data_IF_866213373843
#
_entry.id   IF_866213373843
#
_cell.length_a   1.000
_cell.length_b   1.000
_cell.length_c   1.000
_cell.angle_alpha   90.00
_cell.angle_beta   90.00
_cell.angle_gamma   90.00
#
_symmetry.space_group_name_H-M   'P 1'
#
loop_
_entity.id
_entity.type
_entity.pdbx_description
1 polymer ?
#
# COMPACT_ATOMS: atom_id res chain seq x y z
N UNK A 1 13.53 -10.05 15.89
CA UNK A 1 14.66 -8.97 15.39
C UNK A 1 13.27 -7.82 14.51
N UNK A 2 13.59 -6.71 14.79
CA UNK A 2 12.78 -5.16 14.56
C UNK A 2 12.42 -4.90 12.88
N UNK A 3 11.21 -5.63 12.71
CA UNK A 3 10.90 -4.45 11.29
C UNK A 3 9.91 -3.39 11.48
N UNK A 4 9.83 -2.94 10.55
CA UNK A 4 9.29 -1.73 10.32
C UNK A 4 8.60 -1.69 9.20
N UNK A 5 7.08 -1.58 9.44
CA UNK A 5 5.84 -1.85 8.44
C UNK A 5 5.35 -0.96 7.59
N UNK A 6 4.49 -0.38 6.83
CA UNK A 6 4.28 1.13 6.56
C UNK A 6 2.68 0.64 5.68
N UNK A 7 1.68 1.41 6.06
CA UNK A 7 0.29 1.46 5.91
C UNK A 7 0.06 2.02 4.17
N UNK A 8 -1.09 1.37 3.68
CA UNK A 8 -1.35 1.42 2.42
C UNK A 8 -2.85 2.52 2.33
N UNK A 9 -3.10 2.52 1.26
CA UNK A 9 -4.72 3.59 1.05
C UNK A 9 -5.64 2.67 1.92
N UNK A 10 -6.50 4.04 2.65
CA UNK A 10 -7.58 3.14 3.79
C UNK A 10 -7.02 3.80 5.09
N UNK A 11 -5.90 3.95 5.34
CA UNK A 11 -5.26 4.51 6.78
C UNK A 11 -5.63 6.24 7.04
N UNK A 12 -5.71 6.55 6.13
CA UNK A 12 -5.66 8.15 6.04
C UNK A 12 -6.94 8.54 7.34
N UNK A 13 -6.92 9.70 8.00
CA UNK A 13 -7.92 10.17 8.88
C UNK A 13 -7.44 11.75 8.78
N UNK A 14 -8.64 12.60 8.91
CA UNK A 14 -8.51 14.28 9.25
C UNK A 14 -7.78 14.27 10.54
N UNK A 15 -7.15 15.52 10.64
CA UNK A 15 -6.20 15.57 11.80
C UNK A 15 -4.34 14.43 11.71
N UNK A 16 -4.21 14.04 10.76
CA UNK A 16 -3.07 13.00 10.74
C UNK A 16 -2.20 14.08 10.36
N UNK A 17 -0.98 13.93 11.19
CA UNK A 17 0.24 13.97 10.91
C UNK A 17 0.49 15.86 11.87
N UNK A 18 -1.07 16.30 12.28
CA UNK A 18 -0.73 17.69 12.69
C UNK A 18 -0.15 17.83 14.34
N UNK A 19 0.09 16.91 14.76
CA UNK A 19 0.64 16.80 16.49
C UNK A 19 2.63 16.81 16.07
N UNK A 20 2.70 16.19 15.12
CA UNK A 20 4.13 15.45 14.42
C UNK A 20 4.54 17.12 13.94
N UNK A 21 3.70 17.83 13.29
CA UNK A 21 3.80 18.74 12.61
C UNK A 21 3.96 20.08 13.46
N UNK A 22 3.62 20.55 14.84
CA UNK A 22 3.30 20.97 15.62
C UNK A 22 4.50 21.10 16.65
N UNK A 23 4.90 19.68 16.79
CA UNK A 23 5.84 19.39 17.85
C UNK A 23 7.38 19.10 17.35
N UNK A 24 6.98 18.80 16.53
CA UNK A 24 8.88 18.65 16.45
C UNK A 24 9.42 19.18 14.98
N UNK A 25 10.30 19.71 15.07
CA UNK A 25 11.09 21.06 13.83
C UNK A 25 11.57 20.41 12.76
N UNK A 26 11.21 18.87 12.78
CA UNK A 26 12.38 18.60 11.64
C UNK A 26 10.72 18.09 10.42
N UNK A 27 10.08 17.38 11.25
CA UNK A 27 8.26 17.53 11.01
C UNK A 27 8.18 18.14 10.00
N UNK A 28 7.88 19.54 10.68
CA UNK A 28 7.81 20.96 10.16
C UNK A 28 8.13 21.14 8.67
N UNK A 29 9.47 20.90 8.65
CA UNK A 29 10.34 21.28 7.50
C UNK A 29 9.98 20.38 6.27
N UNK A 30 9.80 19.04 6.97
CA UNK A 30 10.31 18.14 5.97
C UNK A 30 8.54 18.15 5.49
N UNK A 31 7.28 18.11 5.95
CA UNK A 31 6.00 18.79 5.53
C UNK A 31 5.89 20.05 4.89
N UNK A 32 6.73 21.83 5.04
CA UNK A 32 6.54 22.31 4.45
C UNK A 32 7.38 21.83 2.70
N UNK A 33 8.78 21.50 2.92
CA UNK A 33 8.86 21.19 1.43
C UNK A 33 8.09 19.86 0.56
N UNK A 34 7.35 19.20 1.62
CA UNK A 34 6.15 18.23 0.21
C UNK A 34 5.52 19.36 0.14
N UNK A 35 4.87 20.36 0.70
CA UNK A 35 3.90 21.70 0.04
C UNK A 35 4.19 22.39 -1.28
N UNK A 36 5.63 22.51 -1.31
CA UNK A 36 6.86 22.98 -2.21
C UNK A 36 7.05 22.38 -3.39
N UNK A 37 7.31 21.41 -3.09
CA UNK A 37 7.00 20.34 -3.98
C UNK A 37 5.89 19.69 -4.83
N UNK A 38 5.00 19.45 -4.15
CA UNK A 38 3.66 19.31 -4.75
C UNK A 38 2.61 20.26 -5.17
N UNK A 39 3.44 21.79 -4.86
CA UNK A 39 2.59 22.56 -5.39
C UNK A 39 1.32 22.96 -5.11
N UNK A 40 0.83 22.67 -3.89
CA UNK A 40 -0.27 23.33 -3.26
C UNK A 40 0.22 22.70 -1.83
N UNK A 41 -1.14 23.01 -0.78
CA UNK A 41 -0.53 23.11 0.42
C UNK A 41 -1.41 21.52 1.19
N UNK A 42 -1.08 20.36 0.98
CA UNK A 42 -1.59 19.10 1.23
C UNK A 42 -1.79 18.66 2.58
N UNK A 43 -0.75 19.81 3.30
CA UNK A 43 -1.07 19.85 5.14
C UNK A 43 -2.33 20.31 5.43
N UNK A 44 -3.16 21.24 4.77
CA UNK A 44 -3.68 22.32 5.09
C UNK A 44 -5.24 21.36 4.93
N UNK A 45 -5.18 20.29 3.98
CA UNK A 45 -5.54 18.86 3.71
C UNK A 45 -5.69 17.81 5.05
N UNK A 46 -4.39 17.59 5.23
CA UNK A 46 -4.36 16.71 6.29
C UNK A 46 -4.77 16.73 7.74
N UNK A 47 -4.50 18.27 8.00
CA UNK A 47 -5.04 18.61 9.14
C UNK A 47 -6.57 19.02 9.84
N UNK A 48 -7.05 19.93 8.39
CA UNK A 48 -7.84 20.53 8.63
C UNK A 48 -9.27 20.40 7.71
N UNK A 49 -8.65 19.55 6.93
CA UNK A 49 -9.58 19.33 5.64
C UNK A 49 -10.87 18.53 6.05
N UNK A 50 -11.80 17.73 4.91
CA UNK A 50 -12.67 16.73 5.13
C UNK A 50 -12.10 15.94 4.60
N UNK A 51 -12.93 14.64 5.30
CA UNK A 51 -12.75 13.65 4.48
C UNK A 51 -12.73 13.22 3.24
N UNK A 52 -13.78 13.95 2.48
CA UNK A 52 -13.74 13.84 1.04
C UNK A 52 -12.36 13.97 0.36
N UNK A 53 -12.46 15.32 0.67
CA UNK A 53 -11.09 15.66 -0.18
C UNK A 53 -9.28 14.96 0.43
N UNK A 54 -9.87 14.28 1.91
CA UNK A 54 -8.93 13.33 1.77
C UNK A 54 -8.70 11.98 1.35
N UNK A 55 -9.46 11.78 1.14
CA UNK A 55 -10.41 10.22 0.23
C UNK A 55 -10.17 10.40 -1.23
N UNK A 56 -9.98 11.49 -1.95
CA UNK A 56 -9.02 11.67 -3.40
C UNK A 56 -8.06 11.22 -3.23
N UNK A 57 -8.08 9.97 -4.42
CA UNK A 57 -6.34 9.50 -4.58
C UNK A 57 -5.22 9.72 -4.99
N UNK A 58 -5.17 11.02 -5.46
CA UNK A 58 -4.32 12.13 -5.69
C UNK A 58 -4.07 12.94 -4.52
N UNK A 59 -4.72 12.49 -3.51
CA UNK A 59 -4.29 13.25 -1.93
C UNK A 59 -4.51 12.47 -0.95
N UNK A 60 -5.10 11.05 -0.93
CA UNK A 60 -4.82 9.91 0.11
C UNK A 60 -3.64 9.21 -0.06
N UNK A 61 -2.65 9.36 -1.10
CA UNK A 61 -1.80 8.29 -1.41
C UNK A 61 -0.20 9.25 -0.58
N UNK A 62 -0.01 10.41 -1.02
CA UNK A 62 0.97 11.27 -0.41
C UNK A 62 0.55 11.58 0.67
N UNK A 63 -0.61 12.15 1.30
CA UNK A 63 -0.93 12.30 3.06
C UNK A 63 -0.20 11.26 3.87
N UNK A 64 -0.56 9.99 3.19
CA UNK A 64 0.10 8.61 4.01
C UNK A 64 1.16 8.58 4.13
N UNK A 65 1.74 8.90 2.68
CA UNK A 65 3.52 8.70 2.30
C UNK A 65 4.01 9.87 3.45
N UNK A 66 3.76 11.20 3.67
CA UNK A 66 4.14 11.72 3.99
C UNK A 66 4.23 11.17 5.75
N UNK A 67 2.49 11.35 6.14
CA UNK A 67 3.10 11.16 7.43
C UNK A 67 3.83 10.12 7.81
N UNK A 68 4.14 8.79 6.95
CA UNK A 68 4.53 7.39 7.43
C UNK A 68 6.01 7.61 7.66
N UNK A 69 6.43 8.55 6.53
CA UNK A 69 7.78 8.92 6.49
C UNK A 69 9.11 9.69 7.07
N UNK A 70 8.03 10.86 7.39
CA UNK A 70 8.27 11.70 8.12
C UNK A 70 8.35 11.08 9.65
N UNK A 71 7.06 10.57 10.10
CA UNK A 71 6.86 9.56 11.09
C UNK A 71 8.50 8.49 11.58
N UNK A 72 9.00 7.70 11.04
CA UNK A 72 9.78 7.64 10.90
C UNK A 72 11.41 7.88 10.71
N UNK A 73 11.61 9.24 10.15
CA UNK A 73 12.83 10.11 10.27
C UNK A 73 12.68 10.98 11.18
N UNK A 74 11.20 11.13 11.69
CA UNK A 74 11.65 11.61 13.52
C UNK A 74 12.34 10.86 14.49
N UNK A 75 11.81 9.74 14.43
CA UNK A 75 12.06 8.79 15.52
C UNK A 75 13.91 8.70 15.45
N UNK A 76 14.51 8.97 14.02
CA UNK A 76 15.95 9.41 14.83
C UNK A 76 16.93 7.74 14.76
N UNK A 77 17.29 8.06 16.09
CA UNK A 77 18.25 6.73 16.32
C UNK A 77 17.34 5.35 16.82
N UNK A 78 16.09 5.76 16.81
CA UNK A 78 15.11 4.49 17.34
C UNK A 78 14.50 3.70 15.85
N UNK A 79 14.82 4.27 15.46
CA UNK A 79 14.40 4.05 13.32
C UNK A 79 15.45 2.79 13.17
N UNK A 80 15.81 1.96 13.46
CA UNK A 80 16.74 0.86 13.49
C UNK A 80 16.08 -0.26 13.08
N UNK A 81 15.77 0.24 11.64
CA UNK A 81 14.68 -1.78 10.82
C UNK A 81 16.21 -2.61 10.86
N UNK A 82 15.54 -4.03 10.97
CA UNK A 82 16.79 -4.99 10.24
C UNK A 82 15.60 -4.93 8.94
N UNK A 83 14.23 -4.94 9.04
CA UNK A 83 14.17 -5.51 7.60
C UNK A 83 12.73 -4.57 7.74
N UNK A 84 11.92 -3.86 6.30
CA UNK A 84 11.36 -3.01 5.78
C UNK A 84 10.19 -4.15 5.11
N UNK A 85 8.57 -3.40 4.94
CA UNK A 85 7.94 -4.01 4.39
C UNK A 85 6.57 -2.55 4.15
N UNK A 86 5.91 -2.40 3.29
CA UNK A 86 4.71 -1.53 3.07
C UNK A 86 3.72 -2.31 2.38
N UNK A 87 2.81 -2.28 3.00
CA UNK A 87 1.46 -2.50 1.94
C UNK A 87 1.14 -1.72 0.64
N UNK A 88 1.09 -2.21 -0.61
CA UNK A 88 0.85 -0.82 -1.79
C UNK A 88 1.94 0.08 -1.44
N UNK A 89 0.83 1.30 -1.76
CA UNK A 89 1.89 2.36 -1.22
C UNK A 89 2.79 2.45 0.07
N UNK A 90 2.38 2.14 1.02
CA UNK A 90 3.08 1.60 1.75
C UNK A 90 4.59 1.24 1.35
N UNK A 91 4.97 0.37 0.47
CA UNK A 91 6.45 -0.03 -0.41
C UNK A 91 7.00 1.13 -0.42
N UNK A 92 6.20 2.34 -1.16
CA UNK A 92 7.36 3.70 -1.38
C UNK A 92 7.83 4.14 0.25
N UNK A 93 6.68 4.50 0.84
CA UNK A 93 7.36 4.51 1.81
C UNK A 93 8.50 3.96 3.11
N UNK A 94 8.33 2.46 2.84
CA UNK A 94 9.18 1.88 3.12
C UNK A 94 10.52 2.11 2.05
N UNK A 95 10.91 1.93 1.04
CA UNK A 95 11.91 2.15 0.69
C UNK A 95 12.40 3.33 0.58
N UNK A 96 11.71 4.43 0.75
CA UNK A 96 12.06 5.83 1.07
C UNK A 96 12.84 5.73 2.42
N UNK A 97 12.07 5.28 3.90
CA UNK A 97 12.59 5.22 5.35
C UNK A 97 13.74 3.96 5.45
N UNK A 98 13.91 3.52 4.41
CA UNK A 98 14.95 2.70 4.35
C UNK A 98 16.22 3.58 3.84
N UNK A 99 16.00 4.52 3.01
CA UNK A 99 17.38 5.13 1.99
C UNK A 99 17.10 4.97 0.89
N UNK A 100 16.52 3.66 -0.15
CA UNK A 100 16.40 3.16 -1.32
C UNK A 100 15.99 4.52 -2.41
N UNK A 101 15.30 5.61 -1.81
CA UNK A 101 14.75 6.69 -2.50
C UNK A 101 14.98 7.80 -1.50
N UNK A 102 15.02 8.96 -1.95
CA UNK A 102 15.30 10.25 -1.21
C UNK A 102 13.76 10.53 -1.08
N UNK A 103 13.67 11.41 0.14
CA UNK A 103 11.95 11.93 0.48
C UNK A 103 11.76 12.66 -0.73
N UNK A 104 12.34 13.22 -1.14
CA UNK A 104 11.98 14.41 -2.91
C UNK A 104 11.59 13.16 -3.40
N UNK A 105 11.99 12.38 -4.42
CA UNK A 105 12.11 11.20 -5.27
C UNK A 105 10.94 10.47 -4.83
N UNK A 106 10.73 9.70 -3.69
CA UNK A 106 9.71 9.25 -2.89
C UNK A 106 8.70 9.74 -3.27
N UNK A 107 8.20 10.87 -2.83
CA UNK A 107 7.05 12.06 -2.70
C UNK A 107 6.34 12.34 -4.32
N UNK A 108 7.29 12.47 -4.91
CA UNK A 108 7.35 12.92 -6.33
C UNK A 108 6.87 11.34 -7.11
N UNK A 109 7.35 10.55 -7.31
CA UNK A 109 6.86 8.54 -7.39
C UNK A 109 5.08 8.88 -7.01
N UNK A 110 4.94 8.69 -5.33
CA UNK A 110 3.73 8.62 -5.18
C UNK A 110 3.05 9.48 -5.96
N UNK A 111 3.20 10.89 -5.58
CA UNK A 111 2.31 11.65 -6.20
C UNK A 111 1.81 10.86 -7.85
N UNK A 112 2.80 11.15 -8.55
CA UNK A 112 2.92 10.44 -10.01
C UNK A 112 2.15 9.19 -10.15
N UNK A 113 2.14 8.02 -9.02
CA UNK A 113 1.48 7.00 -9.00
C UNK A 113 -0.19 7.60 -8.81
N UNK A 114 -0.19 8.33 -8.02
CA UNK A 114 -1.85 8.40 -7.44
C UNK A 114 -2.43 8.92 -8.53
N UNK A 115 -2.09 9.78 -9.31
CA UNK A 115 -2.39 10.80 -10.91
C UNK A 115 -2.70 9.51 -11.72
N UNK A 116 -1.51 8.86 -12.02
CA UNK A 116 -1.78 7.40 -13.08
C UNK A 116 -2.74 7.09 -12.80
N UNK A 117 -3.08 6.55 -10.97
CA UNK A 117 -4.06 5.49 -10.97
C UNK A 117 -5.59 5.69 -11.42
N UNK A 118 -5.62 7.50 -10.40
CA UNK A 118 -6.84 8.03 -11.08
C UNK A 118 -7.45 8.31 -12.13
N UNK A 119 -6.32 8.41 -13.61
CA UNK A 119 -6.95 8.33 -14.58
C UNK A 119 -6.80 7.38 -15.38
N UNK A 120 -6.38 6.10 -14.53
CA UNK A 120 -6.58 5.14 -15.51
C UNK A 120 -8.12 4.72 -14.74
N UNK A 121 -8.92 5.23 -13.55
CA UNK A 121 -9.66 4.47 -12.96
C UNK A 121 -10.95 5.15 -13.54
N UNK A 122 -10.92 6.65 -14.31
CA UNK A 122 -11.28 7.24 -14.69
C UNK A 122 -12.13 6.72 -16.09
N UNK A 123 -11.25 6.17 -16.74
CA UNK A 123 -11.12 5.50 -17.98
C UNK A 123 -11.55 4.15 -18.35
N UNK A 124 -11.89 3.34 -16.99
CA UNK A 124 -13.04 2.37 -17.03
C UNK A 124 -13.35 2.11 -15.73
N UNK A 125 -14.52 1.56 -15.69
CA UNK A 125 -15.94 1.53 -14.87
C UNK A 125 -14.64 0.16 -14.19
N UNK A 126 -14.05 0.13 -12.48
CA UNK A 126 -13.62 -0.76 -12.39
C UNK A 126 -13.90 -0.48 -10.77
N UNK A 127 -13.84 -1.67 -10.07
CA UNK A 127 -14.01 -1.79 -8.43
C UNK A 127 -13.12 -2.97 -7.74
N UNK A 128 -13.42 -2.78 -6.21
CA UNK A 128 -13.23 -3.88 -5.42
C UNK A 128 -14.03 -4.66 -4.21
N UNK A 129 -13.94 -5.76 -4.19
CA UNK A 129 -14.52 -6.20 -3.16
C UNK A 129 -13.26 -6.84 -1.95
N UNK A 130 -13.75 -6.79 -1.30
CA UNK A 130 -13.38 -7.33 0.06
C UNK A 130 -13.89 -8.91 0.26
N UNK A 131 -13.34 -10.01 0.88
CA UNK A 131 -13.79 -11.40 0.72
C UNK A 131 -13.37 -11.48 2.14
N UNK A 132 -14.19 -12.13 2.97
CA UNK A 132 -14.00 -12.40 4.45
C UNK A 132 -14.83 -13.99 4.36
N UNK A 133 -13.44 -14.30 4.87
CA UNK A 133 -13.40 -16.16 5.54
C UNK A 133 -13.70 -17.28 4.12
N UNK A 134 -12.65 -17.28 3.29
CA UNK A 134 -12.81 -18.25 2.36
C UNK A 134 -11.39 -18.38 2.19
N UNK A 135 -10.58 -19.39 1.88
CA UNK A 135 -9.39 -20.17 1.60
C UNK A 135 -9.04 -18.97 0.42
N UNK A 136 -7.46 -18.70 0.23
CA UNK A 136 -6.92 -17.77 -0.88
C UNK A 136 -7.44 -18.81 -2.42
N UNK A 137 -7.05 -20.49 -2.38
CA UNK A 137 -7.55 -21.00 -3.27
C UNK A 137 -8.78 -20.87 -4.08
N UNK A 138 -9.75 -21.16 -3.07
CA UNK A 138 -11.02 -20.63 -3.17
C UNK A 138 -11.80 -19.43 -4.12
N UNK A 139 -10.67 -18.33 -3.41
CA UNK A 139 -11.12 -17.28 -4.33
C UNK A 139 -10.37 -17.08 -5.59
N UNK A 140 -9.26 -17.27 -5.53
CA UNK A 140 -8.48 -17.59 -6.98
C UNK A 140 -9.08 -18.52 -8.02
N UNK A 141 -9.80 -19.56 -7.68
CA UNK A 141 -10.24 -20.29 -8.48
C UNK A 141 -11.70 -19.43 -8.98
N UNK A 142 -12.70 -19.22 -8.15
CA UNK A 142 -13.89 -18.27 -8.61
C UNK A 142 -13.37 -17.11 -9.36
N UNK A 143 -12.44 -16.09 -9.44
CA UNK A 143 -12.01 -15.15 -10.07
C UNK A 143 -11.21 -15.61 -11.45
N UNK A 144 -10.57 -16.79 -11.56
CA UNK A 144 -10.30 -17.48 -12.69
C UNK A 144 -11.46 -17.90 -13.68
N UNK A 145 -12.76 -18.93 -12.86
CA UNK A 145 -14.24 -19.28 -13.89
C UNK A 145 -14.28 -17.78 -14.19
N UNK A 146 -14.96 -16.92 -13.31
CA UNK A 146 -15.29 -15.43 -13.93
C UNK A 146 -14.94 -14.64 -14.64
N UNK A 147 -13.67 -14.72 -14.93
CA UNK A 147 -12.68 -14.25 -15.75
C UNK A 147 -12.91 -14.73 -17.36
N UNK A 148 -13.74 -15.96 -17.27
CA UNK A 148 -13.98 -16.74 -18.22
C UNK A 148 -15.57 -16.60 -18.66
N UNK A 149 -16.16 -15.84 -18.06
CA UNK A 149 -17.47 -15.75 -18.34
C UNK A 149 -18.18 -14.49 -19.14
N UNK A 150 -16.48 -13.76 -19.99
CA UNK A 150 -17.24 -12.64 -20.88
C UNK A 150 -17.71 -11.28 -19.52
N UNK A 151 -17.72 -11.61 -18.71
CA UNK A 151 -17.85 -10.08 -18.14
C UNK A 151 -17.07 -9.44 -17.36
N UNK A 152 -15.64 -9.40 -18.31
CA UNK A 152 -14.60 -8.55 -17.72
C UNK A 152 -13.51 -9.48 -16.76
N UNK A 153 -12.56 -8.73 -16.38
CA UNK A 153 -11.91 -9.48 -15.67
C UNK A 153 -11.60 -9.29 -13.97
N UNK A 154 -11.55 -10.27 -13.58
CA UNK A 154 -11.46 -10.32 -11.73
C UNK A 154 -10.51 -10.93 -11.26
N UNK A 155 -9.04 -10.74 -10.55
CA UNK A 155 -8.16 -10.60 -9.65
C UNK A 155 -8.05 -11.29 -8.51
N UNK A 156 -7.60 -11.76 -7.42
CA UNK A 156 -6.94 -11.44 -5.83
C UNK A 156 -6.50 -11.30 -6.47
N UNK A 157 -6.50 -9.21 -5.72
CA UNK A 157 -5.76 -8.38 -5.72
C UNK A 157 -4.51 -8.24 -4.13
N UNK A 158 -4.74 -8.35 -3.30
CA UNK A 158 -4.65 -8.60 -1.77
C UNK A 158 -4.84 -9.47 -1.15
N UNK A 159 -3.58 -9.96 -0.33
CA UNK A 159 -3.52 -11.25 0.77
C UNK A 159 -3.55 -10.17 1.45
N UNK A 160 -4.39 -10.47 2.61
CA UNK A 160 -3.75 -9.05 3.68
C UNK A 160 -3.66 -10.05 5.14
N UNK A 161 -4.18 -10.95 5.40
CA UNK A 161 -4.23 -11.96 6.16
C UNK A 161 -5.32 -13.30 6.06
N UNK A 162 -5.15 -14.24 6.69
CA UNK A 162 -6.36 -15.78 6.38
C UNK A 162 -7.03 -15.17 6.37
N UNK A 163 -8.07 -15.53 5.64
CA UNK A 163 -9.53 -15.38 5.89
C UNK A 163 -10.15 -13.63 5.38
N UNK A 164 -8.87 -13.00 4.57
CA UNK A 164 -9.14 -11.49 4.54
C UNK A 164 -8.31 -11.18 3.09
N UNK A 165 -9.06 -11.01 1.86
CA UNK A 165 -9.29 -11.04 0.65
C UNK A 165 -9.63 -10.21 0.34
N UNK A 166 -8.60 -9.48 -0.85
CA UNK A 166 -9.39 -8.32 -1.59
C UNK A 166 -9.32 -8.83 -3.43
N UNK A 167 -10.60 -8.84 -3.89
CA UNK A 167 -10.47 -9.23 -5.48
C UNK A 167 -10.86 -7.69 -6.02
N UNK A 168 -10.27 -7.41 -7.17
CA UNK A 168 -9.99 -6.30 -8.28
C UNK A 168 -10.19 -6.84 -9.45
N UNK A 169 -11.52 -5.96 -10.18
CA UNK A 169 -12.13 -6.37 -11.53
C UNK A 169 -12.93 -5.58 -11.66
N UNK A 170 -13.18 -6.04 -13.79
CA UNK A 170 -14.16 -4.71 -13.97
C UNK A 170 -15.67 -5.04 -12.79
N UNK A 171 -16.63 -4.21 -12.86
CA UNK A 171 -17.76 -3.74 -12.13
C UNK A 171 -18.63 -5.13 -12.20
N UNK A 172 -18.78 -5.68 -13.42
CA UNK A 172 -19.84 -7.02 -13.48
C UNK A 172 -19.37 -8.24 -13.31
N UNK A 173 -17.54 -8.61 -13.49
CA UNK A 173 -17.39 -9.42 -12.88
C UNK A 173 -16.61 -9.44 -11.52
N UNK A 174 -16.71 -8.37 -10.72
CA UNK A 174 -16.83 -8.64 -9.18
C UNK A 174 -17.95 -8.56 -8.61
N UNK A 175 -19.61 -7.84 -9.43
CA UNK A 175 -20.18 -8.67 -8.73
C UNK A 175 -21.12 -10.36 -8.66
N UNK A 176 -20.40 -10.96 -10.13
CA UNK A 176 -20.60 -12.42 -10.48
C UNK A 176 -19.52 -12.76 -9.29
N UNK A 177 -18.26 -12.57 -9.48
CA UNK A 177 -17.55 -13.26 -8.10
C UNK A 177 -18.14 -12.91 -6.87
N UNK A 178 -18.63 -11.98 -6.14
CA UNK A 178 -19.17 -11.68 -4.97
C UNK A 178 -20.67 -12.44 -5.14
N UNK A 179 -20.90 -12.87 -5.97
CA UNK A 179 -22.12 -13.99 -5.43
C UNK A 179 -21.70 -15.03 -5.58
N UNK A 180 -21.06 -15.54 -6.01
CA UNK A 180 -20.26 -17.09 -6.53
C UNK A 180 -19.54 -17.04 -5.31
N UNK A 181 -18.64 -16.27 -4.75
CA UNK A 181 -18.01 -16.66 -3.17
C UNK A 181 -18.99 -16.50 -2.01
N UNK A 182 -20.21 -16.33 -2.31
CA UNK A 182 -20.93 -15.96 -0.97
C UNK A 182 -21.45 -16.89 -1.23
N UNK A 183 -22.01 -17.37 -2.24
CA UNK A 183 -22.63 -19.11 -2.47
C UNK A 183 -21.55 -20.84 -2.00
N UNK A 184 -20.31 -20.48 -2.53
CA UNK A 184 -18.91 -21.06 -1.91
C UNK A 184 -18.76 -20.50 -0.39
N UNK A 185 -19.48 -19.93 0.53
CA UNK A 185 -19.66 -20.25 1.82
C UNK A 185 -18.69 -18.61 2.36
N UNK A 186 -18.78 -17.89 2.05
CA UNK A 186 -17.69 -16.34 2.47
C UNK A 186 -18.63 -15.87 3.55
N UNK A 187 -18.27 -15.28 4.39
CA UNK A 187 -18.97 -14.41 5.30
C UNK A 187 -19.01 -13.36 4.98
N UNK A 188 -18.41 -13.00 4.39
CA UNK A 188 -18.58 -11.09 3.52
C UNK A 188 -17.81 -11.05 2.31
N UNK A 189 -18.65 -10.83 1.44
CA UNK A 189 -18.19 -10.55 -0.13
C UNK A 189 -18.82 -9.37 -0.31
N UNK A 190 -17.73 -7.88 0.04
CA UNK A 190 -18.64 -6.29 0.21
C UNK A 190 -17.83 -5.52 -0.60
N UNK A 191 -18.26 -5.28 -2.01
CA UNK A 191 -18.34 -4.27 -2.68
C UNK A 191 -17.36 -2.94 -2.19
N UNK A 192 -16.32 -2.85 -2.12
CA UNK A 192 -15.69 -1.86 -1.43
C UNK A 192 -16.30 0.00 -2.40
N UNK A 193 -15.78 0.80 -1.76
CA UNK A 193 -16.34 2.23 -2.21
C UNK A 193 -14.73 2.98 -2.79
N UNK A 194 -14.36 2.48 -3.61
CA UNK A 194 -12.70 2.76 -4.73
C UNK A 194 -13.92 2.36 -5.76
N UNK A 195 -13.12 3.55 -7.35
CA UNK A 195 -13.71 3.85 -8.45
C UNK A 195 -12.49 2.77 -9.68
N UNK A 196 -11.83 1.92 -8.78
CA UNK A 196 -10.79 1.55 -9.94
C UNK A 196 -10.30 -0.14 -9.54
N UNK A 197 -10.03 -1.10 -10.05
CA UNK A 197 -9.33 -2.03 -10.00
C UNK A 197 -7.87 -2.14 -9.53
N UNK A 198 -7.25 -1.50 -8.85
CA UNK A 198 -5.66 -1.42 -7.86
C UNK A 198 -5.30 -3.05 -7.94
N UNK A 199 -4.53 -3.05 -8.11
CA UNK A 199 -3.63 -4.60 -8.56
C UNK A 199 -4.27 -5.67 -8.89
N UNK A 200 -4.82 -5.08 -10.77
CA UNK A 200 -5.20 -6.32 -11.67
C UNK A 200 -4.60 -5.73 -13.24
N UNK A 201 -4.66 -6.12 -13.97
CA UNK A 201 -4.52 -6.18 -15.40
C UNK A 201 -5.34 -4.56 -15.92
N UNK A 202 -6.46 -4.17 -15.49
CA UNK A 202 -6.87 -3.00 -15.30
C UNK A 202 -6.10 -1.64 -15.55
N UNK A 203 -4.82 -1.68 -14.22
CA UNK A 203 -4.48 -1.00 -14.14
C UNK A 203 -2.43 -0.40 -14.71
N UNK A 204 -3.19 -1.24 -16.16
CA UNK A 204 -1.84 -1.65 -17.39
C UNK A 204 -1.18 0.28 -17.73
N UNK A 205 -2.67 0.98 -17.91
CA UNK A 205 -2.42 2.76 -18.27
C UNK A 205 -1.39 3.13 -17.65
N UNK A 206 -1.91 2.78 -15.78
CA UNK A 206 -0.78 3.41 -14.62
C UNK A 206 0.55 3.12 -14.81
N UNK A 207 0.33 1.83 -14.75
CA UNK A 207 1.93 1.41 -14.85
C UNK A 207 2.85 1.60 -15.57
N UNK A 208 1.97 1.84 -17.23
CA UNK A 208 3.32 2.26 -18.24
C UNK A 208 3.24 3.90 -17.87
N UNK A 209 2.70 4.85 -17.50
CA UNK A 209 2.41 6.00 -16.98
C UNK A 209 3.73 5.84 -15.89
N UNK A 210 3.23 5.75 -15.10
CA UNK A 210 4.47 5.43 -14.02
C UNK A 210 5.78 4.84 -13.55
N UNK A 211 6.00 3.69 -14.66
CA UNK A 211 7.16 3.02 -15.53
C UNK A 211 7.73 4.07 -15.72
N UNK A 212 7.96 5.17 -16.55
CA UNK A 212 8.88 6.48 -17.28
C UNK A 212 9.44 6.67 -15.63
N UNK A 213 8.49 7.41 -14.92
CA UNK A 213 8.66 7.89 -13.96
C UNK A 213 9.74 7.41 -13.16
N UNK A 214 9.74 6.02 -12.79
CA UNK A 214 10.78 5.07 -11.87
C UNK A 214 11.99 4.78 -12.51
N UNK A 215 11.61 4.85 -14.11
CA UNK A 215 13.11 4.44 -14.73
C UNK A 215 14.02 5.68 -14.36
N UNK A 216 13.76 6.75 -14.39
CA UNK A 216 13.96 8.18 -14.32
C UNK A 216 14.51 8.49 -13.13
N UNK A 217 13.83 7.74 -11.85
CA UNK A 217 14.46 7.57 -10.29
C UNK A 217 15.57 7.03 -9.96
N UNK A 218 16.56 7.53 -8.89
CA UNK A 218 17.66 7.17 -9.15
C UNK A 218 17.37 5.94 -7.57
N UNK A 219 17.48 4.84 -7.49
CA UNK A 219 16.99 4.01 -6.51
C UNK A 219 18.67 3.35 -6.34
N UNK A 220 18.64 3.45 -4.81
CA UNK A 220 19.87 3.29 -4.14
C UNK A 220 19.79 1.90 -3.34
N UNK A 221 21.07 1.29 -2.90
CA UNK A 221 20.78 0.02 -1.82
C UNK A 221 20.35 0.54 -0.51
N UNK A 222 19.13 -0.10 -0.70
CA UNK A 222 18.27 0.17 1.42
C UNK A 222 19.24 -0.23 2.32
N UNK A 223 19.36 0.40 3.60
CA UNK A 223 20.14 0.01 4.93
C UNK A 223 19.56 -1.15 5.35
N UNK A 224 18.50 -1.72 5.20
CA UNK A 224 18.12 -3.16 5.44
C UNK A 224 16.76 -3.72 4.68
N UNK A 225 17.15 -5.27 4.31
CA UNK A 225 16.02 -5.68 2.77
C UNK A 225 14.24 -4.82 3.18
N UNK A 226 14.13 -5.06 2.15
CA UNK A 226 12.39 -4.53 1.73
C UNK A 226 11.99 -5.46 1.23
N UNK A 227 10.74 -5.82 1.62
CA UNK A 227 10.35 -6.93 1.31
C UNK A 227 9.32 -6.36 0.62
N UNK A 228 9.10 -6.75 -0.84
CA UNK A 228 8.20 -6.00 -1.97
C UNK A 228 6.93 -7.32 -2.36
N UNK A 229 5.68 -6.24 -2.94
CA UNK A 229 4.52 -7.16 -2.58
C UNK A 229 4.40 -8.03 -3.55
N UNK A 230 4.97 -7.65 -4.80
CA UNK A 230 5.09 -8.90 -5.73
C UNK A 230 5.63 -10.52 -5.60
N UNK A 231 6.51 -10.44 -5.23
CA UNK A 231 7.03 -12.18 -4.83
C UNK A 231 7.40 -11.99 -3.43
N UNK A 232 6.82 -10.87 -2.46
CA UNK A 232 6.90 -11.28 -0.69
C UNK A 232 8.38 -11.53 -0.63
N UNK A 233 9.52 -11.16 -1.18
CA UNK A 233 10.91 -11.58 -1.05
C UNK A 233 11.86 -10.32 -0.29
N UNK A 234 12.88 -10.49 0.23
CA UNK A 234 13.61 -9.54 0.72
C UNK A 234 14.40 -9.16 -0.67
N UNK A 235 14.84 -8.01 -0.64
CA UNK A 235 15.30 -7.21 -1.74
C UNK A 235 16.24 -6.25 -1.03
N UNK A 236 17.40 -5.82 -1.71
CA UNK A 236 18.51 -4.67 -1.35
C UNK A 236 19.27 -4.55 -2.80
N UNK A 237 18.69 -5.37 -3.96
CA UNK A 237 19.46 -4.54 -5.42
C UNK A 237 18.97 -3.51 -5.85
N UNK A 238 19.26 -2.48 -6.41
CA UNK A 238 18.00 -1.19 -7.09
C UNK A 238 17.75 -1.90 -8.21
N UNK A 239 17.91 -2.60 -8.83
CA UNK A 239 17.54 -3.09 -10.33
C UNK A 239 16.32 -4.24 -9.98
N UNK A 240 16.77 -4.82 -9.31
CA UNK A 240 15.51 -5.76 -8.60
C UNK A 240 14.36 -4.78 -8.07
N UNK A 241 14.90 -4.05 -7.26
CA UNK A 241 13.47 -3.28 -6.65
C UNK A 241 13.13 -2.33 -7.57
N UNK A 242 13.90 -1.81 -8.25
CA UNK A 242 13.15 -0.80 -9.79
C UNK A 242 12.07 -1.86 -10.59
N UNK A 243 12.72 -3.39 -10.77
CA UNK A 243 11.69 -4.10 -11.31
C UNK A 243 10.39 -4.14 -10.88
N UNK A 244 10.34 -4.60 -8.99
CA UNK A 244 9.53 -4.96 -8.85
C UNK A 244 8.25 -3.89 -8.49
N UNK A 245 8.81 -2.86 -8.15
CA UNK A 245 7.89 -1.26 -8.21
C UNK A 245 7.58 -1.32 -9.45
N UNK A 246 8.07 -1.21 -10.74
CA UNK A 246 7.49 -1.19 -11.68
C UNK A 246 5.92 -2.21 -11.95
N UNK A 247 6.64 -3.75 -11.50
CA UNK A 247 5.18 -4.52 -11.75
C UNK A 247 4.09 -4.64 -10.69
N UNK A 248 4.50 -3.79 -9.57
CA UNK A 248 3.61 -3.83 -8.44
C UNK A 248 2.07 -3.29 -8.92
N UNK A 249 1.69 -2.24 -9.52
CA UNK A 249 0.53 -1.47 -10.10
C UNK A 249 -0.72 -3.00 -10.63
N UNK A 250 0.37 -3.35 -11.12
CA UNK A 250 -0.68 -4.86 -11.73
C UNK A 250 -0.80 -6.38 -11.11
N UNK A 251 -0.10 -6.37 -10.29
CA UNK A 251 0.23 -7.29 -9.21
C UNK A 251 -0.26 -7.64 -8.39
N UNK A 252 -0.74 -8.62 -7.73
CA UNK A 252 -1.44 -9.10 -6.29
C UNK A 252 -0.06 -8.03 -5.37
N UNK A 253 -0.93 -7.85 -4.19
CA UNK A 253 -0.17 -7.70 -3.11
C UNK A 253 0.04 -8.64 -1.97
N UNK A 254 1.33 -9.25 -2.03
CA UNK A 254 1.17 -10.60 -1.24
C UNK A 254 1.88 -10.27 0.46
N UNK A 255 0.67 -9.82 1.28
CA UNK A 255 0.95 -9.03 2.29
C UNK A 255 1.07 -10.17 3.18
N UNK A 256 0.22 -11.03 2.94
CA UNK A 256 0.63 -12.30 3.99
C UNK A 256 1.90 -13.42 3.76
N UNK A 257 2.05 -13.30 2.63
CA UNK A 257 3.50 -13.97 2.38
C UNK A 257 5.07 -13.09 2.50
N UNK A 258 4.49 -11.76 2.44
CA UNK A 258 6.18 -10.71 3.11
C UNK A 258 5.92 -10.98 4.62
N UNK A 259 4.55 -10.97 5.55
CA UNK A 259 4.86 -11.24 6.51
C UNK A 259 5.79 -12.39 7.08
N UNK A 260 4.98 -13.84 6.48
CA UNK A 260 5.55 -14.75 7.02
C UNK A 260 6.97 -14.91 6.16
N UNK A 261 7.51 -14.35 5.40
CA UNK A 261 8.74 -14.10 5.14
C UNK A 261 9.85 -13.68 6.35
N UNK A 262 9.01 -12.31 6.37
CA UNK A 262 9.74 -11.55 7.47
C UNK A 262 9.94 -12.53 8.68
N UNK A 263 8.63 -13.07 9.10
CA UNK A 263 9.09 -13.46 10.45
C UNK A 263 9.77 -15.04 10.56
N UNK A 264 9.60 -15.94 8.76
CA UNK A 264 10.99 -16.69 8.66
C UNK A 264 12.47 -16.27 8.80
N UNK A 265 12.66 -15.33 8.80
CA UNK A 265 14.02 -14.63 8.38
C UNK A 265 14.03 -13.93 9.82
N UNK A 266 13.35 -14.14 11.22
CA UNK A 266 13.53 -14.05 11.82
C UNK A 266 12.96 -12.52 12.73
N UNK A 267 12.16 -12.24 12.04
CA UNK A 267 11.29 -10.81 12.96
C UNK A 267 10.28 -11.46 14.01
N UNK A 268 10.18 -10.48 15.14
CA UNK A 268 9.21 -11.15 15.91
C UNK A 268 8.39 -9.87 16.68
N UNK A 269 8.67 -8.49 15.91
CA UNK A 269 8.65 -7.32 16.70
C UNK A 269 8.51 -6.27 15.30
N UNK A 270 7.44 -6.15 15.54
CA UNK A 270 6.56 -5.48 14.27
C UNK A 270 6.50 -4.12 14.79
N UNK A 271 6.48 -2.80 14.27
CA UNK A 271 6.44 -1.28 14.35
C UNK A 271 5.67 -0.64 12.93
N UNK A 272 4.77 -0.45 13.35
CA UNK A 272 3.90 0.07 11.81
C UNK A 272 3.98 1.86 12.17
N UNK A 273 4.74 2.14 11.18
CA UNK A 273 4.88 3.56 10.90
C UNK A 273 4.18 4.30 10.20
N UNK A 274 2.89 5.08 10.31
CA UNK A 274 2.05 5.28 9.47
C UNK A 274 0.96 5.98 10.33
N UNK A 275 -0.16 5.93 9.52
CA UNK A 275 -1.26 6.47 10.18
C UNK A 275 -2.16 5.09 10.60
N UNK A 276 -3.34 4.68 11.28
CA UNK A 276 -3.90 3.64 11.77
C UNK A 276 -3.49 2.66 12.14
N UNK A 277 -4.06 1.47 12.16
CA UNK A 277 -3.41 0.48 12.87
C UNK A 277 -3.73 -0.98 12.33
N UNK A 278 -4.08 -0.96 10.59
CA UNK A 278 -4.95 -1.93 9.96
C UNK A 278 -3.09 -3.11 9.79
N UNK A 279 -2.10 -2.74 9.89
CA UNK A 279 -0.82 -3.76 9.56
C UNK A 279 -1.02 -4.69 10.91
N UNK A 280 -1.08 -3.81 12.36
CA UNK A 280 -1.05 -4.16 13.45
C UNK A 280 -2.11 -5.33 13.40
N UNK A 281 -3.15 -5.68 12.99
CA UNK A 281 -4.28 -6.04 12.80
C UNK A 281 -3.89 -7.44 11.93
N UNK A 282 -3.54 -6.94 10.69
CA UNK A 282 -3.50 -7.88 9.89
C UNK A 282 -1.94 -8.99 10.38
N UNK A 283 -0.91 -8.69 11.24
CA UNK A 283 0.02 -8.67 11.81
C UNK A 283 -0.24 -10.30 12.63
N UNK A 284 -1.19 -9.96 13.57
CA UNK A 284 -1.70 -10.29 14.90
C UNK A 284 -2.55 -11.79 13.95
N UNK A 285 -3.33 -11.42 13.21
CA UNK A 285 -3.91 -12.77 12.43
C UNK A 285 -3.39 -13.49 11.70
N UNK A 286 -2.09 -13.28 11.19
CA UNK A 286 -0.36 -13.96 10.62
C UNK A 286 -0.16 -14.67 11.24
N UNK A 287 0.35 -14.09 12.38
CA UNK A 287 0.84 -14.95 13.50
C UNK A 287 0.91 -14.34 14.80
N UNK A 288 -0.27 -15.46 15.69
CA UNK A 288 -0.03 -14.65 17.04
C UNK A 288 1.39 -14.49 18.23
N UNK A 289 1.98 -15.24 18.22
CA UNK A 289 3.03 -15.11 18.78
C UNK A 289 4.20 -13.64 18.67
N UNK A 290 4.20 -13.29 17.16
CA UNK A 290 4.50 -11.80 17.23
C UNK A 290 4.02 -10.65 17.87
N UNK A 291 5.19 -9.60 18.23
CA UNK A 291 4.22 -8.32 18.48
C UNK A 291 4.13 -7.14 17.48
N UNK A 292 3.18 -6.89 17.55
CA UNK A 292 2.31 -5.35 16.56
C UNK A 292 2.52 -4.53 17.36
N UNK A 293 3.10 -3.14 17.20
CA UNK A 293 2.48 -1.75 17.99
C UNK A 293 2.79 -0.82 16.94
N UNK A 294 2.06 0.07 17.17
CA UNK A 294 2.55 1.88 15.90
C UNK A 294 3.17 2.23 16.72
N UNK A 295 3.61 3.52 16.12
CA UNK A 295 4.28 4.76 16.68
C UNK A 295 3.34 5.35 17.38
N UNK A 296 4.20 5.68 18.99
CA UNK A 296 2.84 6.95 19.62
C UNK A 296 3.88 8.30 19.74
#
# INVERSE_FOLDING_TARGET
MKAFVFPGQGAQFVGMGKDLYENNPLAKELFEKANEILGYRITDIMFDGTDEELKQTKVTQPAIFLHSVISALCMGEAFDPKMTAGHSLGEFSALTAAGALSFEDGLKLVYARAMAMQKACEAQPSTMAAIIALPDEKVEEVCAEVSKMGKGVVVLANYNCPGQLVISGNVEAIEEACEQLKAAGAKRALVLKVGGAFHSPLMQPAKDELQAAIEATEIKTPKCPVYQNVDAKPHTDPAEIKANLIAQLTSSVRWTQSVQNMIADGADDFTECGPGKALQGMIVKINKEVSAHGIE
#
